data_IF_407650563727
#
_entry.id   IF_407650563727
#
_cell.length_a   1.000
_cell.length_b   1.000
_cell.length_c   1.000
_cell.angle_alpha   90.00
_cell.angle_beta   90.00
_cell.angle_gamma   90.00
#
_symmetry.space_group_name_H-M   'P 1'
#
loop_
_entity.id
_entity.type
_entity.pdbx_description
1 polymer ?
#
# COMPACT_ATOMS: atom_id res chain seq x y z
N UNK A 1 -61.82 6.27 -22.56
CA UNK A 1 -62.92 5.88 -21.61
C UNK A 1 -63.11 4.35 -22.03
N UNK A 2 -62.78 3.64 -20.64
CA UNK A 2 -63.86 2.22 -20.45
C UNK A 2 -64.72 2.11 -19.22
N UNK A 3 -65.72 2.13 -19.48
CA UNK A 3 -66.55 1.35 -18.35
C UNK A 3 -65.77 1.24 -17.05
N UNK A 4 -66.15 1.67 -16.14
CA UNK A 4 -65.81 0.42 -14.74
C UNK A 4 -66.42 -0.25 -14.81
N UNK A 5 -66.52 -1.51 -13.63
CA UNK A 5 -67.21 -2.44 -13.41
C UNK A 5 -68.46 -2.12 -13.03
N UNK A 6 -68.50 -1.11 -11.62
CA UNK A 6 -69.74 -0.59 -11.52
C UNK A 6 -70.72 -0.20 -12.89
N UNK A 7 -69.95 0.71 -13.41
CA UNK A 7 -70.52 1.23 -14.93
C UNK A 7 -71.59 0.44 -15.57
N UNK A 8 -70.68 -0.54 -16.00
CA UNK A 8 -71.40 -1.80 -16.72
C UNK A 8 -72.30 -2.15 -16.17
N UNK A 9 -72.58 -2.16 -14.89
CA UNK A 9 -73.57 -3.30 -13.95
C UNK A 9 -74.89 -2.14 -13.94
N UNK A 10 -74.54 -1.10 -14.16
CA UNK A 10 -76.16 -0.16 -14.54
C UNK A 10 -76.01 0.42 -15.57
N UNK A 11 -75.60 -0.12 -16.77
CA UNK A 11 -75.31 0.36 -18.14
C UNK A 11 -77.31 -0.32 -18.44
N UNK A 12 -77.92 0.44 -18.99
CA UNK A 12 -79.72 0.41 -19.50
C UNK A 12 -79.37 0.52 -21.06
N UNK A 13 -79.48 -0.69 -21.39
CA UNK A 13 -79.86 -0.87 -23.20
C UNK A 13 -81.33 -0.38 -23.55
N UNK A 14 -81.72 0.74 -24.82
CA UNK A 14 -82.37 0.67 -25.46
C UNK A 14 -83.69 -0.66 -25.97
N UNK A 15 -84.71 -0.20 -25.83
CA UNK A 15 -85.66 -1.48 -26.50
C UNK A 15 -86.11 -1.50 -28.17
N UNK A 16 -85.88 -2.40 -28.80
CA UNK A 16 -86.24 -2.55 -30.30
C UNK A 16 -87.31 -3.63 -30.35
N UNK A 17 -87.95 -3.98 -31.56
CA UNK A 17 -88.70 -4.49 -32.50
C UNK A 17 -88.07 -5.70 -33.05
N UNK A 18 -86.89 -6.14 -32.49
CA UNK A 18 -85.76 -7.20 -32.95
C UNK A 18 -84.62 -7.11 -32.74
N UNK A 19 -84.27 -7.52 -31.14
CA UNK A 19 -83.40 -7.44 -30.16
C UNK A 19 -83.21 -8.47 -29.53
N UNK A 20 -81.85 -8.55 -28.95
CA UNK A 20 -81.13 -10.30 -27.83
C UNK A 20 -82.26 -9.72 -27.00
N UNK A 21 -82.52 -11.23 -26.03
CA UNK A 21 -83.41 -11.50 -25.24
C UNK A 21 -82.62 -10.95 -23.61
N UNK A 22 -83.56 -9.87 -22.99
CA UNK A 22 -83.12 -9.28 -22.48
C UNK A 22 -82.43 -9.61 -20.79
N UNK A 23 -82.92 -11.02 -20.53
CA UNK A 23 -82.51 -11.85 -19.51
C UNK A 23 -81.30 -12.39 -19.60
N UNK A 24 -81.08 -12.31 -20.65
CA UNK A 24 -79.90 -13.09 -21.55
C UNK A 24 -78.52 -12.45 -21.93
N UNK A 25 -78.93 -10.92 -22.52
CA UNK A 25 -77.80 -9.98 -21.95
C UNK A 25 -77.76 -9.53 -20.55
N UNK A 26 -78.70 -9.05 -19.63
CA UNK A 26 -78.60 -9.03 -18.37
C UNK A 26 -77.68 -9.94 -17.81
N UNK A 27 -77.84 -11.39 -17.93
CA UNK A 27 -76.77 -12.34 -17.41
C UNK A 27 -75.24 -12.15 -18.35
N UNK A 28 -75.08 -11.78 -19.01
CA UNK A 28 -73.90 -11.28 -19.45
C UNK A 28 -73.72 -10.17 -19.37
N UNK A 29 -73.52 -9.07 -18.93
CA UNK A 29 -73.33 -7.84 -19.05
C UNK A 29 -73.08 -7.76 -17.03
N UNK A 30 -73.81 -9.00 -16.02
CA UNK A 30 -72.99 -9.47 -14.79
C UNK A 30 -71.81 -10.40 -14.84
N UNK A 31 -72.14 -11.06 -15.70
CA UNK A 31 -70.25 -11.72 -15.94
C UNK A 31 -69.53 -11.15 -16.50
N UNK A 32 -69.68 -10.07 -17.26
CA UNK A 32 -68.33 -9.04 -17.57
C UNK A 32 -68.08 -8.49 -16.73
N UNK A 33 -69.37 -7.85 -15.77
CA UNK A 33 -69.14 -6.86 -14.80
C UNK A 33 -67.65 -7.36 -13.88
N UNK A 34 -68.27 -8.83 -13.38
CA UNK A 34 -67.35 -10.03 -12.63
C UNK A 34 -65.82 -9.70 -13.07
N UNK A 35 -66.07 -10.48 -14.20
CA UNK A 35 -64.38 -10.46 -15.01
C UNK A 35 -63.91 -9.33 -15.13
N UNK A 36 -64.98 -8.27 -15.44
CA UNK A 36 -63.72 -6.73 -15.21
C UNK A 36 -63.19 -5.96 -14.43
N UNK A 37 -64.52 -6.83 -13.09
CA UNK A 37 -63.26 -5.96 -11.59
C UNK A 37 -62.76 -7.48 -11.01
N UNK A 38 -62.35 -7.98 -11.49
CA UNK A 38 -61.28 -9.08 -11.47
C UNK A 38 -59.79 -8.65 -12.30
N UNK A 39 -60.17 -8.31 -13.22
CA UNK A 39 -58.87 -7.51 -14.05
C UNK A 39 -58.80 -6.21 -13.76
N UNK A 40 -59.76 -5.38 -13.13
CA UNK A 40 -59.27 -4.31 -12.76
C UNK A 40 -58.22 -4.39 -11.31
N UNK A 41 -59.12 -5.17 -10.84
CA UNK A 41 -57.97 -5.47 -9.06
C UNK A 41 -56.50 -6.17 -9.47
N UNK A 42 -56.23 -7.13 -10.14
CA UNK A 42 -55.43 -7.74 -10.62
C UNK A 42 -54.06 -6.49 -11.56
N UNK A 43 -55.06 -5.45 -12.26
CA UNK A 43 -54.12 -4.04 -12.70
C UNK A 43 -54.26 -3.71 -11.56
N UNK A 44 -54.08 -3.26 -10.69
CA UNK A 44 -53.45 -2.55 -9.76
C UNK A 44 -52.74 -3.09 -9.10
N UNK A 45 -52.49 -4.34 -8.76
CA UNK A 45 -52.28 -5.30 -7.43
C UNK A 45 -50.65 -4.64 -8.67
N UNK A 46 -50.61 -5.19 -10.18
CA UNK A 46 -49.51 -5.04 -10.64
C UNK A 46 -48.77 -3.52 -10.69
N UNK A 47 -49.88 -2.74 -10.65
CA UNK A 47 -49.27 -1.51 -10.41
C UNK A 47 -48.30 -0.87 -9.71
N UNK A 48 -49.43 -1.26 -8.69
CA UNK A 48 -48.40 -1.15 -7.03
C UNK A 48 -47.38 -1.59 -7.37
N UNK A 49 -46.90 -3.28 -7.68
CA UNK A 49 -45.69 -4.03 -7.66
C UNK A 49 -45.15 -3.31 -9.10
N UNK A 50 -45.16 -2.64 -9.64
CA UNK A 50 -44.51 -2.35 -10.73
C UNK A 50 -43.75 -1.04 -9.85
N UNK A 51 -44.39 0.17 -9.26
CA UNK A 51 -44.00 0.97 -8.63
C UNK A 51 -43.18 0.74 -7.73
N UNK A 52 -43.28 0.08 -6.82
CA UNK A 52 -41.95 -0.86 -6.00
C UNK A 52 -40.90 -1.00 -6.61
N UNK A 53 -41.28 -2.18 -7.44
CA UNK A 53 -40.04 -3.14 -8.17
C UNK A 53 -38.97 -1.87 -8.74
N UNK A 54 -39.80 -0.40 -9.66
CA UNK A 54 -39.02 0.72 -9.62
C UNK A 54 -37.94 1.71 -8.84
N UNK A 55 -38.93 2.01 -7.53
CA UNK A 55 -38.26 2.03 -6.44
C UNK A 55 -36.96 1.17 -5.96
N UNK A 56 -37.24 0.41 -5.79
CA UNK A 56 -36.14 -0.73 -5.47
C UNK A 56 -35.05 -0.48 -6.21
N UNK A 57 -35.24 -0.76 -7.42
CA UNK A 57 -34.12 -0.59 -8.86
C UNK A 57 -33.49 0.76 -8.26
N UNK A 58 -34.25 2.01 -8.59
CA UNK A 58 -33.26 2.97 -8.01
C UNK A 58 -32.31 3.15 -6.75
N UNK A 59 -32.90 2.56 -5.91
CA UNK A 59 -31.78 2.42 -4.50
C UNK A 59 -30.49 1.46 -5.27
N UNK A 60 -30.89 0.33 -5.68
CA UNK A 60 -30.06 -0.45 -6.25
C UNK A 60 -28.73 -0.13 -6.94
N UNK A 61 -29.36 1.07 -8.10
CA UNK A 61 -28.70 1.18 -8.83
C UNK A 61 -27.65 2.36 -7.91
N UNK A 62 -28.53 3.55 -7.34
CA UNK A 62 -27.37 4.28 -6.33
C UNK A 62 -26.77 3.66 -5.63
N UNK A 63 -26.58 2.40 -5.15
CA UNK A 63 -25.85 1.64 -4.83
C UNK A 63 -24.53 0.76 -5.07
N UNK A 64 -25.07 0.25 -6.40
CA UNK A 64 -24.22 0.05 -7.09
C UNK A 64 -23.35 1.26 -7.45
N UNK A 65 -23.70 2.33 -8.11
CA UNK A 65 -22.82 4.03 -7.91
C UNK A 65 -21.64 3.88 -6.88
N UNK A 66 -22.26 3.86 -6.05
CA UNK A 66 -21.54 3.90 -4.72
C UNK A 66 -20.44 3.10 -4.83
N UNK A 67 -20.70 1.82 -4.68
CA UNK A 67 -19.97 0.36 -4.50
C UNK A 67 -19.04 0.73 -5.58
N UNK A 68 -18.98 1.12 -6.97
CA UNK A 68 -18.26 1.58 -8.09
C UNK A 68 -17.25 2.80 -7.63
N UNK A 69 -17.50 4.19 -7.21
CA UNK A 69 -17.10 5.00 -7.13
C UNK A 69 -16.18 4.71 -5.31
N UNK A 70 -16.10 3.76 -4.31
CA UNK A 70 -15.88 3.32 -3.52
C UNK A 70 -14.40 2.68 -3.81
N UNK A 71 -14.58 1.64 -4.54
CA UNK A 71 -13.86 0.42 -5.10
C UNK A 71 -12.77 1.20 -5.78
N UNK A 72 -13.03 2.24 -7.23
CA UNK A 72 -12.31 2.90 -7.45
C UNK A 72 -11.15 3.84 -6.29
N UNK A 73 -12.06 4.59 -5.52
CA UNK A 73 -11.11 5.26 -4.63
C UNK A 73 -10.10 4.37 -3.90
N UNK A 74 -10.43 3.13 -3.62
CA UNK A 74 -9.55 2.27 -2.70
C UNK A 74 -8.38 1.31 -3.50
N UNK A 75 -8.86 1.09 -4.80
CA UNK A 75 -7.83 1.07 -5.95
C UNK A 75 -7.05 2.29 -5.56
N UNK A 76 -7.14 3.28 -5.77
CA UNK A 76 -6.49 4.37 -6.26
C UNK A 76 -5.54 4.79 -4.84
N UNK A 77 -5.91 4.67 -3.69
CA UNK A 77 -5.32 4.79 -2.29
C UNK A 77 -4.56 3.92 -2.39
N UNK A 78 -4.60 2.43 -2.47
CA UNK A 78 -4.18 1.53 -2.57
C UNK A 78 -2.41 1.19 -3.59
N UNK A 79 -2.81 2.07 -4.91
CA UNK A 79 -1.42 2.14 -5.49
C UNK A 79 -0.67 3.59 -4.78
N UNK A 80 -1.34 4.33 -4.73
CA UNK A 80 -0.60 5.70 -3.88
C UNK A 80 -0.06 5.10 -2.65
N UNK A 81 -0.08 4.11 -2.05
CA UNK A 81 0.27 3.78 -0.60
C UNK A 81 1.59 2.88 -0.86
N UNK A 82 1.24 1.95 -1.95
CA UNK A 82 2.39 1.81 -3.20
C UNK A 82 3.62 2.12 -3.43
N UNK A 83 2.91 3.40 -3.83
CA UNK A 83 3.98 4.44 -4.45
C UNK A 83 4.70 5.00 -3.39
N UNK A 84 4.20 5.15 -2.67
CA UNK A 84 4.94 6.22 -1.31
C UNK A 84 6.01 5.18 -0.59
N UNK A 85 5.30 3.11 -0.39
CA UNK A 85 6.01 2.82 0.02
C UNK A 85 7.64 2.95 -0.40
N UNK A 86 7.03 2.11 -1.97
CA UNK A 86 8.48 2.66 -2.90
C UNK A 86 9.71 3.34 -2.36
N UNK A 87 9.07 4.74 -2.64
CA UNK A 87 9.94 5.89 -2.72
C UNK A 87 10.44 5.90 -1.11
N UNK A 88 9.83 5.45 -0.27
CA UNK A 88 10.19 5.35 1.47
C UNK A 88 11.27 4.40 1.16
N UNK A 89 11.02 3.24 0.83
CA UNK A 89 12.32 2.40 0.68
C UNK A 89 13.25 2.42 -0.16
N UNK A 90 13.62 2.95 -1.25
CA UNK A 90 14.32 3.82 -2.18
C UNK A 90 15.14 4.63 -1.42
N UNK A 91 14.75 5.40 -0.80
CA UNK A 91 15.61 6.24 0.31
C UNK A 91 15.86 5.85 1.46
N UNK A 92 15.37 4.71 2.20
CA UNK A 92 15.96 4.46 3.36
C UNK A 92 17.39 3.58 2.55
N UNK A 93 17.03 2.87 2.10
CA UNK A 93 18.33 2.03 0.70
C UNK A 93 19.09 3.20 0.51
N UNK A 94 19.19 3.90 0.43
CA UNK A 94 20.09 4.94 -0.23
C UNK A 94 20.39 5.46 0.82
N UNK A 95 19.75 6.22 2.14
CA UNK A 95 20.59 6.16 3.54
C UNK A 95 21.79 5.72 3.98
N UNK A 96 21.06 4.25 4.22
CA UNK A 96 21.65 3.33 4.57
C UNK A 96 23.29 3.01 3.98
N UNK A 97 22.73 2.89 2.27
CA UNK A 97 24.23 2.71 1.73
C UNK A 97 25.61 4.30 1.53
N UNK A 98 24.92 5.09 2.02
CA UNK A 98 25.30 6.72 2.08
C UNK A 98 26.11 6.50 3.15
N UNK A 99 25.81 6.11 4.64
CA UNK A 99 25.91 5.75 6.09
C UNK A 99 27.00 5.05 6.41
N UNK A 100 26.92 3.69 5.25
CA UNK A 100 27.96 2.76 5.19
C UNK A 100 29.49 3.16 4.53
N UNK A 101 28.97 4.30 3.79
CA UNK A 101 30.27 4.44 2.71
C UNK A 101 30.85 5.37 3.65
N UNK A 102 30.42 6.23 4.08
CA UNK A 102 31.04 7.12 5.39
C UNK A 102 31.43 6.50 6.79
N UNK A 103 31.40 5.32 7.50
CA UNK A 103 31.81 4.78 7.91
C UNK A 103 32.94 4.06 7.41
N UNK A 104 33.19 3.35 6.40
CA UNK A 104 34.26 2.89 5.72
C UNK A 104 35.13 3.49 5.28
N UNK A 105 34.65 5.09 4.61
CA UNK A 105 35.98 5.74 4.62
C UNK A 105 36.54 6.63 6.18
N UNK A 106 35.56 6.26 7.08
CA UNK A 106 36.20 6.94 8.16
C UNK A 106 36.99 5.79 8.88
N UNK A 107 37.25 4.73 8.98
CA UNK A 107 37.26 3.86 9.07
C UNK A 107 38.78 3.25 8.83
N UNK A 108 38.86 3.61 6.84
CA UNK A 108 39.74 4.04 6.43
C UNK A 108 40.99 4.58 6.32
N UNK A 109 40.40 5.95 7.03
CA UNK A 109 40.91 6.94 7.25
C UNK A 109 41.88 6.97 8.36
N UNK A 110 41.18 6.36 9.84
CA UNK A 110 41.73 5.91 10.91
C UNK A 110 42.60 4.74 10.81
N UNK A 111 42.32 4.26 10.07
CA UNK A 111 44.10 2.66 10.12
C UNK A 111 44.67 3.44 9.34
N UNK A 112 44.24 4.37 8.23
CA UNK A 112 45.86 4.98 7.52
C UNK A 112 46.60 5.76 8.90
N UNK A 113 45.86 6.55 9.78
CA UNK A 113 46.43 7.22 10.53
C UNK A 113 47.13 6.75 11.79
N UNK A 114 46.70 5.33 12.20
CA UNK A 114 47.49 4.21 12.92
C UNK A 114 48.86 3.53 12.57
N UNK A 115 48.36 3.17 11.01
CA UNK A 115 49.98 3.20 10.56
C UNK A 115 50.80 3.67 10.42
N UNK A 116 50.29 5.15 10.11
CA UNK A 116 51.38 6.38 10.33
C UNK A 116 52.17 6.29 11.13
N UNK A 117 51.28 6.72 12.52
CA UNK A 117 51.90 6.41 13.74
C UNK A 117 52.50 5.33 14.15
N UNK A 118 52.32 3.97 13.83
CA UNK A 118 52.75 3.09 14.28
C UNK A 118 54.21 3.14 13.44
N UNK A 119 54.24 3.47 12.13
CA UNK A 119 55.40 3.45 11.64
C UNK A 119 56.38 4.90 12.17
N UNK A 120 55.72 5.56 12.14
CA UNK A 120 56.77 6.60 13.29
C UNK A 120 57.55 6.02 15.03
N UNK A 121 56.57 5.67 15.57
CA UNK A 121 56.73 5.10 16.93
C UNK A 121 57.85 4.05 16.30
N UNK A 122 57.79 2.85 15.48
CA UNK A 122 58.98 2.01 15.15
C UNK A 122 60.11 2.51 14.79
N UNK A 123 60.46 3.91 14.12
CA UNK A 123 61.78 4.53 13.70
C UNK A 123 62.53 5.54 15.39
N UNK A 124 61.23 5.92 15.97
CA UNK A 124 61.99 6.35 17.10
C UNK A 124 62.33 5.47 17.91
N UNK A 125 61.79 4.03 17.82
CA UNK A 125 62.51 3.00 19.06
C UNK A 125 63.46 2.13 18.18
N UNK A 126 63.58 2.23 17.02
CA UNK A 126 65.03 2.08 15.92
C UNK A 126 66.30 3.05 16.47
N UNK A 127 65.82 4.65 16.53
CA UNK A 127 67.01 5.65 16.65
C UNK A 127 67.69 5.29 18.09
N UNK A 128 66.39 5.19 18.81
CA UNK A 128 66.42 5.31 20.09
C UNK A 128 67.53 3.62 20.74
N UNK A 129 67.37 2.52 20.19
CA UNK A 129 68.22 1.14 20.42
C UNK A 129 69.51 1.40 19.57
N UNK A 130 69.66 2.66 18.37
CA UNK A 130 71.03 2.42 17.60
C UNK A 130 72.16 3.61 19.00
N UNK A 131 71.03 4.37 19.07
CA UNK A 131 71.84 5.31 20.19
C UNK A 131 72.42 5.00 21.28
N UNK A 132 72.08 3.44 21.93
CA UNK A 132 71.87 2.84 23.29
C UNK A 132 73.03 2.02 23.14
N UNK A 133 73.11 1.47 21.49
CA UNK A 133 74.60 0.41 20.89
C UNK A 133 75.80 1.12 20.98
N UNK A 134 75.62 2.64 20.55
CA UNK A 134 76.53 3.50 20.42
C UNK A 134 77.36 3.85 21.74
N UNK A 135 76.32 4.12 22.56
CA UNK A 135 76.87 4.60 23.97
C UNK A 135 77.12 3.08 24.77
N UNK A 136 77.46 2.46 24.70
CA UNK A 136 77.31 0.65 25.36
C UNK A 136 78.92 0.50 24.42
N UNK A 137 79.22 0.67 23.02
CA UNK A 137 80.44 0.82 22.15
C UNK A 137 81.75 1.81 23.24
N UNK A 138 81.40 3.13 23.41
CA UNK A 138 82.12 4.18 23.49
C UNK A 138 82.26 3.36 25.50
N UNK A 139 81.87 2.55 26.47
CA UNK A 139 81.71 2.59 27.09
C UNK A 139 83.07 1.29 27.26
N UNK A 140 82.95 0.72 25.91
CA UNK A 140 84.05 -0.50 26.31
C UNK A 140 85.18 -0.25 25.50
N UNK A 141 85.80 0.98 25.12
CA UNK A 141 87.29 0.93 25.22
C UNK A 141 88.23 0.24 25.98
N UNK A 142 89.22 -0.83 25.44
CA UNK A 142 90.14 -1.58 26.52
C UNK A 142 90.95 -0.44 27.05
N UNK A 143 91.12 -0.61 28.22
CA UNK A 143 92.74 0.05 28.75
C UNK A 143 92.87 -1.28 28.56
N UNK A 144 94.27 -0.85 27.52
CA UNK A 144 95.12 -1.81 26.99
C UNK A 144 96.37 -1.37 26.84
N UNK A 145 96.62 -0.14 26.83
CA UNK A 145 98.52 0.23 27.11
C UNK A 145 98.76 1.33 27.73
N UNK A 146 99.23 0.09 28.75
CA UNK A 146 100.79 0.60 29.56
C UNK A 146 101.29 -1.18 29.63
N UNK A 147 101.19 -2.02 29.31
CA UNK A 147 101.94 -3.28 29.95
C UNK A 147 102.92 -3.83 28.93
N UNK A 148 103.22 -3.22 27.86
CA UNK A 148 104.46 -3.67 27.19
C UNK A 148 105.63 -3.17 27.26
N UNK A 149 106.58 -2.13 28.34
CA UNK A 149 107.40 -1.44 28.55
C UNK A 149 108.03 -2.07 30.17
N UNK A 150 107.38 -2.81 30.85
CA UNK A 150 108.08 -3.73 32.02
C UNK A 150 108.73 -5.00 31.87
N UNK A 151 108.70 -5.36 30.51
CA UNK A 151 109.17 -7.06 30.38
C UNK A 151 110.41 -6.93 29.98
N UNK A 152 111.05 -5.69 29.74
CA UNK A 152 112.87 -5.44 29.24
C UNK A 152 113.45 -5.40 29.99
N UNK A 153 113.02 -5.65 31.87
CA UNK A 153 114.25 -5.05 32.83
C UNK A 153 114.41 -6.25 34.10
N UNK A 154 113.53 -7.46 33.65
CA UNK A 154 113.88 -8.25 34.53
C UNK A 154 114.14 -9.94 34.17
N UNK A 155 115.44 -10.47 33.99
CA UNK A 155 115.61 -12.05 33.29
C UNK A 155 116.02 -12.43 32.29
#
# INVERSE_FOLDING_TARGET
MALTPVEIRHVRLGRGLRGYSRAGVDRLLAEVADSFEDVWRERADLADKVEQLEADLVRHKELEGLLRTTLVSAESAAQQLREQARKEAETIVGEAHAEARAIARRAAAEKERLETELRRIKSLLRSALDSLDEAGTDAREPVGEQTGEIRRLIS
#
